data_IF_019439399777
#
_entry.id   IF_019439399777
#
_cell.length_a   1.000
_cell.length_b   1.000
_cell.length_c   1.000
_cell.angle_alpha   90.00
_cell.angle_beta   90.00
_cell.angle_gamma   90.00
#
_symmetry.space_group_name_H-M   'P 1'
#
loop_
_entity.id
_entity.type
_entity.pdbx_description
1 polymer ?
#
# COMPACT_ATOMS: atom_id res chain seq x y z
N UNK A 1 -28.92 -21.15 69.19
CA UNK A 1 -28.48 -19.74 69.52
C UNK A 1 -28.16 -19.13 67.53
N UNK A 2 -28.86 -18.25 67.20
CA UNK A 2 -28.48 -17.47 66.13
C UNK A 2 -27.41 -16.49 65.73
N UNK A 3 -26.76 -16.24 65.09
CA UNK A 3 -26.90 -15.02 64.25
C UNK A 3 -25.61 -14.74 63.25
N UNK A 4 -25.74 -15.22 62.26
CA UNK A 4 -25.45 -13.59 61.11
C UNK A 4 -24.45 -13.11 60.41
N UNK A 5 -24.02 -13.24 59.07
CA UNK A 5 -23.10 -12.30 58.08
C UNK A 5 -21.67 -12.29 58.35
N UNK A 6 -21.17 -12.40 57.25
CA UNK A 6 -20.96 -11.78 56.37
C UNK A 6 -20.75 -12.36 54.71
N UNK A 7 -21.09 -12.24 53.80
CA UNK A 7 -20.24 -12.44 52.24
C UNK A 7 -19.17 -11.54 51.90
N UNK A 8 -18.29 -12.14 51.55
CA UNK A 8 -17.64 -11.28 50.61
C UNK A 8 -17.50 -11.76 49.11
N UNK A 9 -18.24 -11.05 48.30
CA UNK A 9 -18.07 -11.24 46.79
C UNK A 9 -16.70 -10.65 46.72
N UNK A 10 -16.17 -11.40 46.05
CA UNK A 10 -14.84 -10.72 45.20
C UNK A 10 -15.25 -11.34 43.64
N UNK A 11 -16.06 -10.42 42.94
CA UNK A 11 -15.68 -10.35 41.41
C UNK A 11 -14.52 -10.01 41.03
N UNK A 12 -13.62 -10.27 40.19
CA UNK A 12 -12.87 -9.63 39.71
C UNK A 12 -12.33 -10.41 38.51
N UNK A 13 -13.08 -10.00 37.12
CA UNK A 13 -12.65 -9.30 35.67
C UNK A 13 -11.74 -10.87 35.15
N UNK A 14 -12.66 -11.80 34.90
CA UNK A 14 -11.89 -12.14 33.36
C UNK A 14 -11.69 -11.16 32.38
N UNK A 15 -10.78 -11.50 32.13
CA UNK A 15 -9.97 -10.33 31.12
C UNK A 15 -10.06 -11.59 29.88
N UNK A 16 -11.06 -10.99 28.95
CA UNK A 16 -11.21 -11.62 27.23
C UNK A 16 -9.45 -11.07 26.88
N UNK A 17 -8.38 -11.63 26.82
CA UNK A 17 -7.73 -11.70 26.10
C UNK A 17 -7.84 -11.56 24.83
N UNK A 18 -7.84 -9.93 24.46
CA UNK A 18 -8.05 -9.13 23.00
C UNK A 18 -7.00 -10.00 22.37
N UNK A 19 -7.01 -10.52 21.38
CA UNK A 19 -5.89 -11.27 20.32
C UNK A 19 -6.37 -10.56 19.22
N UNK A 20 -5.77 -8.94 18.98
CA UNK A 20 -5.41 -7.79 18.61
C UNK A 20 -5.19 -8.45 17.02
N UNK A 21 -5.86 -9.31 16.04
CA UNK A 21 -5.80 -10.01 14.91
C UNK A 21 -4.91 -8.26 14.24
N UNK A 22 -3.80 -8.03 14.35
CA UNK A 22 -3.36 -7.13 13.48
C UNK A 22 -3.05 -7.94 12.14
N UNK A 23 -4.25 -7.51 11.27
CA UNK A 23 -4.36 -7.81 10.03
C UNK A 23 -3.49 -7.23 9.17
N UNK A 24 -2.62 -7.48 8.43
CA UNK A 24 -1.40 -7.11 7.55
C UNK A 24 -2.49 -6.41 6.84
N UNK A 25 -1.97 -4.71 6.59
CA UNK A 25 -2.24 -3.92 5.35
C UNK A 25 -2.21 -4.61 4.05
N UNK A 26 -2.70 -4.95 3.42
CA UNK A 26 -2.32 -5.67 2.48
C UNK A 26 -2.30 -3.90 1.40
N UNK A 27 -1.28 -3.02 1.57
CA UNK A 27 -1.19 -2.42 0.56
C UNK A 27 -0.92 -3.13 -0.42
N UNK A 28 -1.81 -2.86 -1.29
CA UNK A 28 -2.24 -3.17 -2.35
C UNK A 28 -1.74 -2.28 -3.30
N UNK A 29 -0.48 -2.17 -3.38
CA UNK A 29 0.47 -1.01 -4.57
C UNK A 29 -0.44 -0.34 -5.48
N UNK A 30 -0.84 0.12 -6.01
CA UNK A 30 -1.68 -0.03 -6.81
C UNK A 30 -0.73 -0.61 -8.46
N UNK A 31 -1.84 -1.19 -8.64
CA UNK A 31 -0.41 -1.89 -10.07
C UNK A 31 -1.10 -0.96 -11.47
N UNK A 32 -0.04 -0.08 -11.14
CA UNK A 32 0.35 0.77 -12.27
C UNK A 32 0.00 -0.49 -14.23
N UNK A 33 -0.97 0.33 -14.16
CA UNK A 33 -0.94 -0.68 -16.04
C UNK A 33 -0.39 0.14 -16.93
N UNK A 34 0.55 -0.62 -17.68
CA UNK A 34 1.41 0.04 -18.91
C UNK A 34 0.61 0.37 -19.76
N UNK A 35 -0.13 1.34 -20.55
CA UNK A 35 -0.59 1.18 -21.86
C UNK A 35 0.04 0.58 -22.87
N UNK A 36 -0.95 0.28 -23.97
CA UNK A 36 -0.12 -0.45 -25.11
C UNK A 36 0.25 0.45 -26.32
N UNK A 37 1.17 0.36 -26.24
CA UNK A 37 1.66 1.10 -28.04
C UNK A 37 1.28 1.11 -28.93
N UNK A 38 0.62 2.24 -29.61
CA UNK A 38 -0.16 2.33 -30.45
C UNK A 38 0.63 1.68 -32.07
N UNK A 39 0.32 1.12 -32.91
CA UNK A 39 0.59 0.30 -34.16
C UNK A 39 0.62 2.04 -35.15
N UNK A 40 1.49 2.72 -35.70
CA UNK A 40 1.46 3.70 -36.52
C UNK A 40 1.38 3.42 -37.99
N UNK A 41 1.19 4.22 -39.17
CA UNK A 41 1.33 3.94 -40.25
C UNK A 41 2.57 3.96 -40.61
N UNK A 42 2.80 3.54 -42.23
CA UNK A 42 4.28 3.32 -42.61
C UNK A 42 4.02 4.91 -43.23
N UNK A 43 5.11 5.77 -43.42
CA UNK A 43 5.08 7.14 -43.25
C UNK A 43 5.14 7.38 -44.85
N UNK A 44 6.05 6.59 -46.08
CA UNK A 44 6.30 6.88 -47.06
C UNK A 44 4.69 6.49 -48.37
N UNK A 45 3.97 6.23 -47.47
CA UNK A 45 2.27 5.33 -48.24
C UNK A 45 1.19 5.73 -47.34
N UNK A 46 1.35 6.91 -46.30
CA UNK A 46 0.10 6.69 -45.54
C UNK A 46 -0.68 7.82 -45.94
N UNK A 47 -1.71 7.78 -46.18
CA UNK A 47 -3.03 8.57 -46.31
C UNK A 47 -3.34 9.59 -45.60
N UNK A 48 -3.96 10.98 -46.13
CA UNK A 48 -4.09 12.28 -44.84
C UNK A 48 -4.47 11.85 -43.40
N UNK A 49 -5.75 10.89 -43.99
CA UNK A 49 -6.98 10.82 -42.87
C UNK A 49 -6.24 9.30 -42.11
N UNK A 50 -5.27 8.53 -42.54
CA UNK A 50 -4.35 7.64 -41.62
C UNK A 50 -3.80 8.44 -40.60
N UNK A 51 -2.70 9.35 -41.34
CA UNK A 51 -1.97 10.61 -40.27
C UNK A 51 -2.93 10.93 -39.18
N UNK A 52 -3.87 11.86 -39.55
CA UNK A 52 -4.79 12.02 -38.67
C UNK A 52 -5.76 11.32 -38.01
N UNK A 53 -5.58 9.85 -37.74
CA UNK A 53 -6.53 9.03 -36.94
C UNK A 53 -5.08 8.36 -36.10
N UNK A 54 -3.71 8.10 -36.73
CA UNK A 54 -2.44 7.92 -35.82
C UNK A 54 -2.15 9.15 -35.15
N UNK A 55 -2.27 10.23 -35.46
CA UNK A 55 -2.54 11.56 -34.68
C UNK A 55 -3.04 11.62 -33.52
N UNK A 56 -4.26 10.95 -33.19
CA UNK A 56 -5.05 10.68 -32.59
C UNK A 56 -4.82 9.62 -31.12
N UNK A 57 -4.40 8.24 -31.74
CA UNK A 57 -3.87 7.39 -31.29
C UNK A 57 -2.70 8.12 -30.34
N UNK A 58 -1.84 8.28 -31.17
CA UNK A 58 -0.49 9.13 -30.74
C UNK A 58 -0.79 9.81 -29.45
N UNK A 59 -1.85 10.71 -29.48
CA UNK A 59 -2.73 12.04 -27.93
C UNK A 59 -2.89 11.51 -26.82
N UNK A 60 -3.99 10.01 -27.30
CA UNK A 60 -4.42 9.09 -26.31
C UNK A 60 -3.33 8.36 -25.70
N UNK A 61 -2.48 7.68 -26.36
CA UNK A 61 -1.38 7.17 -25.80
C UNK A 61 0.16 7.97 -24.93
N UNK A 62 -0.07 9.05 -25.35
CA UNK A 62 0.06 9.83 -24.50
C UNK A 62 0.21 10.24 -23.05
N UNK A 63 -1.21 10.45 -23.18
CA UNK A 63 -1.87 11.19 -21.87
C UNK A 63 -2.02 9.71 -20.95
N UNK A 64 -2.13 8.58 -21.44
CA UNK A 64 -2.30 7.03 -21.16
C UNK A 64 -0.79 7.13 -20.28
N UNK A 65 0.39 7.48 -20.95
CA UNK A 65 1.63 7.09 -20.57
C UNK A 65 1.95 7.96 -19.41
N UNK A 66 1.46 9.24 -19.72
CA UNK A 66 1.36 10.17 -18.73
C UNK A 66 1.10 9.63 -17.32
N UNK A 67 -0.11 9.23 -17.54
CA UNK A 67 -1.30 8.54 -15.94
C UNK A 67 -0.08 7.60 -15.50
N UNK A 68 0.60 6.45 -16.55
CA UNK A 68 1.19 5.38 -15.98
C UNK A 68 2.08 6.61 -14.91
N UNK A 69 2.97 6.83 -15.77
CA UNK A 69 4.39 7.44 -15.02
C UNK A 69 3.85 8.05 -14.12
N UNK A 70 2.62 8.90 -13.51
CA UNK A 70 2.58 9.69 -12.74
C UNK A 70 2.06 8.26 -11.42
N UNK A 71 1.48 7.15 -12.13
CA UNK A 71 1.25 6.32 -11.12
C UNK A 71 2.19 5.09 -10.45
N UNK A 72 3.56 4.91 -11.14
CA UNK A 72 4.84 4.78 -10.95
C UNK A 72 5.60 5.80 -9.68
N UNK A 73 4.99 6.77 -9.70
CA UNK A 73 6.16 7.61 -9.17
C UNK A 73 5.32 7.77 -7.78
N UNK A 74 4.11 7.87 -7.65
CA UNK A 74 3.50 7.07 -6.44
C UNK A 74 3.88 6.17 -6.07
N UNK A 75 3.75 5.18 -6.38
CA UNK A 75 4.11 3.63 -6.32
C UNK A 75 5.91 3.38 -5.57
N UNK A 76 6.21 4.22 -6.11
CA UNK A 76 7.93 4.36 -5.81
C UNK A 76 7.60 5.33 -4.40
N UNK A 77 7.04 6.30 -4.07
CA UNK A 77 7.42 7.12 -3.11
C UNK A 77 6.77 6.40 -1.90
N UNK A 78 5.86 5.92 -2.38
CA UNK A 78 5.07 4.90 -1.17
C UNK A 78 5.67 3.95 -0.28
N UNK A 79 6.18 3.14 -1.62
CA UNK A 79 7.62 2.18 -0.88
C UNK A 79 8.75 2.83 -0.54
N UNK A 80 8.89 3.46 -0.65
CA UNK A 80 10.15 4.66 -0.07
C UNK A 80 10.09 4.69 1.03
N UNK A 81 8.98 5.04 1.47
CA UNK A 81 7.70 5.62 2.73
C UNK A 81 7.99 4.16 3.58
N UNK A 82 7.60 3.46 3.03
CA UNK A 82 7.37 1.96 4.16
C UNK A 82 8.39 1.20 4.42
N UNK A 83 9.63 1.32 3.72
CA UNK A 83 10.95 0.95 3.75
C UNK A 83 11.66 1.96 4.96
N UNK A 84 11.46 2.95 5.04
CA UNK A 84 11.64 4.31 5.90
C UNK A 84 11.37 3.91 7.41
N UNK A 85 10.22 3.61 7.15
CA UNK A 85 9.24 2.98 8.43
C UNK A 85 9.69 2.08 9.07
N UNK A 86 10.27 0.91 7.95
CA UNK A 86 10.35 -0.66 8.84
C UNK A 86 12.23 -0.35 9.44
N UNK A 87 12.69 0.85 8.54
CA UNK A 87 14.21 0.55 9.24
C UNK A 87 14.15 1.40 10.48
N UNK A 88 13.09 2.76 10.60
CA UNK A 88 12.97 2.96 11.97
C UNK A 88 12.64 2.05 13.07
N UNK A 89 11.94 1.43 12.79
CA UNK A 89 11.17 0.27 13.62
C UNK A 89 12.33 -0.88 14.39
N UNK A 90 12.48 -1.11 13.22
CA UNK A 90 13.62 -2.02 13.07
C UNK A 90 14.91 -1.66 14.77
N UNK A 91 15.12 -0.48 14.41
CA UNK A 91 16.60 0.30 14.70
C UNK A 91 15.84 0.60 16.12
N UNK A 92 14.82 0.88 16.46
CA UNK A 92 14.26 0.39 17.92
C UNK A 92 13.74 -0.61 18.50
N UNK A 93 13.72 -2.08 17.80
CA UNK A 93 13.62 -3.00 18.26
C UNK A 93 15.19 -3.23 18.59
N UNK A 94 16.33 -3.38 17.97
CA UNK A 94 17.42 -3.47 18.30
C UNK A 94 17.88 -2.19 19.01
N UNK A 95 17.61 -1.01 19.47
CA UNK A 95 18.27 -0.51 20.71
C UNK A 95 17.24 -0.90 21.91
N UNK A 96 16.43 -1.52 22.00
CA UNK A 96 15.44 -2.13 22.93
C UNK A 96 16.09 -3.25 23.40
N UNK A 97 16.15 -4.53 22.41
CA UNK A 97 17.38 -5.66 22.58
C UNK A 97 18.57 -5.42 23.50
N UNK A 98 19.75 -4.20 22.84
CA UNK A 98 21.05 -3.54 23.13
C UNK A 98 20.54 -3.47 24.84
N UNK A 99 19.49 -2.79 25.05
CA UNK A 99 19.08 -2.11 26.87
C UNK A 99 19.09 -3.45 27.84
N UNK A 100 18.42 -4.41 26.82
CA UNK A 100 18.03 -5.82 27.95
C UNK A 100 18.27 -7.07 27.18
N UNK A 101 19.66 -7.55 26.92
CA UNK A 101 20.22 -8.62 26.27
C UNK A 101 18.99 -9.96 27.36
N UNK A 102 18.76 -10.54 26.87
CA UNK A 102 18.29 -11.66 27.96
C UNK A 102 19.30 -12.51 28.67
#
# INVERSE_FOLDING_TARGET
MTRTRLALAALLAALPLMTATVAPAMAEGAACTRPDRPKLPPGKKTTGPDMETAQKKVADYTAKQTAYLKCLDKAKSDAMTEHKALIEEWNGVIDAYKKNPG
#
